data_IF_837067506041
#
_entry.id   IF_837067506041
#
_cell.length_a   1.000
_cell.length_b   1.000
_cell.length_c   1.000
_cell.angle_alpha   90.00
_cell.angle_beta   90.00
_cell.angle_gamma   90.00
#
_symmetry.space_group_name_H-M   'P 1'
#
loop_
_entity.id
_entity.type
_entity.pdbx_description
1 polymer ?
#
# COMPACT_ATOMS: atom_id res chain seq x y z
N UNK A 1 35.31 -23.19 -62.41
CA UNK A 1 34.42 -22.02 -61.21
C UNK A 1 33.65 -22.68 -60.34
N UNK A 2 33.50 -22.13 -59.39
CA UNK A 2 33.18 -22.27 -57.90
C UNK A 2 31.78 -22.38 -57.51
N UNK A 3 31.23 -22.60 -56.26
CA UNK A 3 30.60 -23.70 -56.21
C UNK A 3 29.13 -23.37 -55.42
N UNK A 4 28.36 -24.56 -55.07
CA UNK A 4 26.99 -24.74 -54.19
C UNK A 4 26.67 -23.50 -53.55
N UNK A 5 25.33 -23.47 -53.77
CA UNK A 5 24.47 -22.67 -53.19
C UNK A 5 23.80 -22.88 -52.01
N UNK A 6 24.27 -22.57 -50.93
CA UNK A 6 23.77 -23.01 -49.45
C UNK A 6 22.52 -22.14 -49.02
N UNK A 7 21.37 -23.37 -49.00
CA UNK A 7 20.25 -22.67 -48.38
C UNK A 7 20.56 -22.72 -46.40
N UNK A 8 20.69 -21.61 -46.07
CA UNK A 8 21.01 -21.66 -44.61
C UNK A 8 19.35 -21.03 -44.46
N UNK A 9 18.38 -21.99 -43.77
CA UNK A 9 17.42 -21.67 -42.73
C UNK A 9 17.25 -20.79 -41.29
N UNK A 10 16.77 -19.58 -41.94
CA UNK A 10 17.05 -18.31 -40.58
C UNK A 10 15.95 -19.04 -39.60
N UNK A 11 16.51 -19.57 -38.80
CA UNK A 11 16.00 -19.86 -37.25
C UNK A 11 16.11 -18.66 -36.24
N UNK A 12 15.33 -17.88 -36.00
CA UNK A 12 15.87 -16.77 -35.02
C UNK A 12 14.96 -17.43 -34.00
N UNK A 13 16.30 -17.63 -33.05
CA UNK A 13 15.29 -18.03 -31.58
C UNK A 13 15.36 -16.89 -30.85
N UNK A 14 14.30 -16.50 -30.60
CA UNK A 14 14.14 -15.00 -29.62
C UNK A 14 14.41 -15.58 -28.00
N UNK A 15 15.60 -15.59 -27.61
CA UNK A 15 15.57 -15.86 -26.28
C UNK A 15 15.27 -14.69 -25.17
N UNK A 16 13.79 -14.83 -24.85
CA UNK A 16 13.78 -14.04 -23.75
C UNK A 16 14.41 -13.73 -22.63
N UNK A 17 15.14 -13.46 -22.40
CA UNK A 17 16.06 -13.08 -21.32
C UNK A 17 14.67 -12.80 -19.96
N UNK A 18 14.86 -13.84 -19.42
CA UNK A 18 13.98 -13.81 -18.06
C UNK A 18 14.66 -13.33 -16.84
N UNK A 19 14.98 -11.92 -16.89
CA UNK A 19 15.73 -11.51 -15.88
C UNK A 19 14.91 -11.58 -14.65
N UNK A 20 15.75 -12.25 -13.59
CA UNK A 20 14.89 -12.67 -12.42
C UNK A 20 14.61 -11.20 -11.56
N UNK A 21 13.51 -10.79 -11.28
CA UNK A 21 13.13 -9.46 -10.75
C UNK A 21 13.78 -9.74 -9.23
N UNK A 22 15.07 -8.88 -8.96
CA UNK A 22 15.78 -8.64 -7.86
C UNK A 22 14.41 -7.74 -6.84
N UNK A 23 13.90 -8.45 -6.34
CA UNK A 23 12.97 -7.84 -5.09
C UNK A 23 13.80 -6.85 -4.42
N UNK A 24 14.00 -5.26 -5.14
CA UNK A 24 14.79 -3.81 -3.99
C UNK A 24 13.86 -4.18 -3.07
N UNK A 25 15.06 -4.44 -2.09
CA UNK A 25 15.09 -3.99 -0.93
C UNK A 25 13.94 -2.37 -0.40
N UNK A 26 12.97 -2.22 0.04
CA UNK A 26 12.47 -0.82 0.35
C UNK A 26 13.39 -0.21 1.03
N UNK A 27 13.34 1.53 0.56
CA UNK A 27 14.15 2.16 1.02
C UNK A 27 14.22 2.97 2.26
N UNK A 28 15.06 2.85 3.57
CA UNK A 28 14.74 3.07 4.53
C UNK A 28 13.99 4.31 5.42
N UNK A 29 13.37 5.17 4.16
CA UNK A 29 12.61 6.29 4.78
C UNK A 29 10.97 5.35 4.17
N UNK A 30 10.80 4.41 3.86
CA UNK A 30 9.55 3.80 3.24
C UNK A 30 8.60 3.86 4.45
N UNK A 31 9.18 3.21 5.82
CA UNK A 31 8.09 3.10 6.65
C UNK A 31 7.65 4.35 7.40
N UNK A 32 8.82 5.44 7.51
CA UNK A 32 8.39 6.66 8.01
C UNK A 32 7.64 7.54 6.90
N UNK A 33 7.34 7.28 6.01
CA UNK A 33 6.79 8.16 4.92
C UNK A 33 5.31 7.18 5.19
N UNK A 34 5.33 6.18 4.78
CA UNK A 34 3.45 5.62 4.74
C UNK A 34 2.89 5.70 6.71
N UNK A 35 3.84 5.69 7.56
CA UNK A 35 3.76 5.93 8.88
C UNK A 35 2.75 7.67 8.60
N UNK A 36 3.80 8.40 8.26
CA UNK A 36 3.07 9.98 8.44
C UNK A 36 1.74 10.11 7.48
N UNK A 37 1.49 9.12 6.39
CA UNK A 37 0.23 8.90 5.44
C UNK A 37 -0.58 8.59 6.82
N UNK A 38 -0.46 7.38 7.10
CA UNK A 38 -1.81 6.45 8.01
C UNK A 38 -1.81 7.30 9.38
N UNK A 39 -0.90 8.38 10.05
CA UNK A 39 -1.56 8.64 11.00
C UNK A 39 -1.89 10.67 10.58
N UNK A 40 -2.45 10.70 9.17
CA UNK A 40 -2.45 11.79 8.59
C UNK A 40 -1.93 13.52 8.56
N UNK A 41 -0.67 12.99 8.54
CA UNK A 41 0.49 13.98 8.91
C UNK A 41 1.21 14.32 7.64
N UNK A 42 1.19 14.21 6.57
CA UNK A 42 1.79 14.15 5.16
C UNK A 42 0.80 14.41 3.69
N UNK A 43 1.76 14.42 2.61
CA UNK A 43 1.31 14.19 1.47
C UNK A 43 0.04 13.76 1.41
N UNK A 44 -1.05 13.76 0.45
CA UNK A 44 -2.37 13.37 0.42
C UNK A 44 -2.55 12.95 -1.33
N UNK A 45 -1.86 13.85 -1.75
CA UNK A 45 -2.05 13.58 -3.34
C UNK A 45 -2.15 11.73 -3.71
N UNK A 46 -3.16 11.75 -4.00
CA UNK A 46 -3.46 10.56 -5.12
C UNK A 46 -2.23 9.88 -5.80
N UNK A 47 -2.32 10.90 -6.59
CA UNK A 47 -1.20 10.84 -7.97
C UNK A 47 0.64 10.61 -7.53
N UNK A 48 0.66 11.33 -6.11
CA UNK A 48 1.81 11.34 -5.61
C UNK A 48 2.16 10.18 -5.38
N UNK A 49 1.33 9.40 -4.40
CA UNK A 49 1.13 8.07 -3.45
C UNK A 49 1.25 6.58 -4.49
N UNK A 50 0.62 6.83 -5.71
CA UNK A 50 0.37 6.09 -6.66
C UNK A 50 2.15 5.67 -7.28
N UNK A 51 2.57 6.90 -7.84
CA UNK A 51 4.21 7.05 -8.50
C UNK A 51 4.95 6.54 -7.10
N UNK A 52 4.88 6.96 -5.93
CA UNK A 52 6.15 6.71 -4.69
C UNK A 52 5.34 4.97 -4.50
N UNK A 53 4.23 4.62 -4.79
CA UNK A 53 4.42 2.92 -4.32
C UNK A 53 4.95 2.06 -5.25
N UNK A 54 4.39 2.79 -6.94
CA UNK A 54 5.30 2.60 -8.04
C UNK A 54 6.53 1.92 -8.38
N UNK A 55 7.24 3.48 -7.53
CA UNK A 55 8.45 3.41 -7.48
C UNK A 55 9.22 2.52 -6.71
N UNK A 56 8.73 2.15 -5.48
CA UNK A 56 9.40 1.49 -4.59
C UNK A 56 9.02 0.17 -4.23
N UNK A 57 7.28 -0.25 -4.92
CA UNK A 57 6.83 -1.43 -5.05
C UNK A 57 6.65 -1.81 -6.19
N UNK A 58 6.34 -3.19 -6.42
CA UNK A 58 6.20 -3.74 -7.65
C UNK A 58 4.88 -3.00 -8.23
N UNK A 59 4.12 -3.35 -9.81
CA UNK A 59 2.69 -3.21 -9.84
C UNK A 59 2.00 -3.80 -9.37
N UNK A 60 0.95 -2.96 -8.76
CA UNK A 60 -0.09 -2.98 -8.06
C UNK A 60 -0.76 -4.81 -8.42
N UNK A 61 -0.74 -5.45 -7.38
CA UNK A 61 -1.70 -7.20 -6.99
C UNK A 61 -2.64 -6.83 -6.97
N UNK A 62 -3.91 -5.79 -7.31
CA UNK A 62 -5.22 -5.67 -7.59
C UNK A 62 -5.55 -4.18 -7.69
N UNK A 63 -6.78 -4.05 -8.40
CA UNK A 63 -8.06 -2.90 -8.12
C UNK A 63 -8.71 -3.32 -7.76
N UNK A 64 -9.13 -2.66 -6.42
CA UNK A 64 -10.81 -2.74 -5.76
C UNK A 64 -10.79 -2.02 -4.82
N UNK A 65 -12.48 -1.43 -4.85
CA UNK A 65 -13.00 -0.53 -3.51
C UNK A 65 -12.58 0.88 -4.22
N UNK A 66 -11.98 1.39 -5.37
CA UNK A 66 -11.47 2.29 -5.99
C UNK A 66 -10.28 2.93 -5.39
N UNK A 67 -9.51 1.46 -5.20
CA UNK A 67 -8.30 1.58 -4.71
C UNK A 67 -6.98 0.77 -5.58
N UNK A 68 -5.64 0.90 -5.64
CA UNK A 68 -4.94 0.08 -6.12
C UNK A 68 -4.13 -0.39 -4.90
N UNK A 69 -4.07 -1.48 -4.92
CA UNK A 69 -3.42 -2.36 -3.48
C UNK A 69 -2.29 -2.80 -4.28
N UNK A 70 -0.98 -2.93 -3.12
CA UNK A 70 0.17 -3.25 -3.76
C UNK A 70 0.81 -4.20 -2.56
N UNK A 71 1.75 -5.36 -3.06
CA UNK A 71 2.30 -5.81 -1.77
C UNK A 71 2.90 -5.14 -0.99
N UNK A 72 2.94 -5.09 0.25
CA UNK A 72 3.94 -4.49 1.67
C UNK A 72 4.98 -4.92 2.00
N UNK A 73 5.89 -5.69 1.34
CA UNK A 73 6.36 -6.49 1.21
C UNK A 73 6.87 -6.21 2.78
N UNK A 74 5.93 -6.96 3.64
CA UNK A 74 5.85 -7.06 4.86
C UNK A 74 7.15 -5.52 6.03
N UNK A 75 6.43 -4.45 5.46
CA UNK A 75 7.05 -3.33 5.80
C UNK A 75 6.99 -3.06 7.43
N UNK A 76 7.31 -2.94 7.99
CA UNK A 76 7.12 -2.58 9.76
C UNK A 76 6.64 -1.41 9.37
N UNK A 77 5.45 -0.82 10.40
CA UNK A 77 4.85 -0.09 10.56
C UNK A 77 4.01 0.02 11.97
N UNK A 78 4.78 1.14 12.77
CA UNK A 78 4.94 1.16 13.99
C UNK A 78 4.68 -0.16 15.03
N UNK A 79 5.50 -1.16 14.73
CA UNK A 79 5.13 -2.61 14.88
C UNK A 79 4.51 -3.70 14.78
N UNK A 80 3.83 -3.30 13.57
CA UNK A 80 3.28 -4.24 12.91
C UNK A 80 3.60 -4.34 11.33
N UNK A 81 3.56 -5.62 10.74
CA UNK A 81 3.51 -5.85 9.53
C UNK A 81 2.64 -5.32 8.38
N UNK A 82 3.25 -5.00 7.52
CA UNK A 82 1.90 -4.52 6.35
C UNK A 82 2.00 -5.89 5.42
N UNK A 83 0.89 -6.37 5.40
CA UNK A 83 0.67 -7.25 4.16
C UNK A 83 0.57 -6.65 3.14
N UNK A 84 -0.22 -5.57 3.01
CA UNK A 84 -0.92 -5.02 1.36
C UNK A 84 -0.49 -3.47 2.10
N UNK A 85 -0.46 -2.46 1.22
CA UNK A 85 -0.42 -0.95 0.95
C UNK A 85 -0.98 -0.51 -0.20
N UNK A 86 -2.52 0.55 0.00
CA UNK A 86 -3.30 0.48 -0.84
C UNK A 86 -3.25 1.78 -0.84
N UNK A 87 -3.44 2.67 -2.27
CA UNK A 87 -3.85 4.22 -2.52
C UNK A 87 -4.97 4.61 -3.34
N UNK A 88 -6.10 5.79 -3.27
CA UNK A 88 -7.04 5.16 -4.36
C UNK A 88 -6.72 5.75 -5.55
N UNK A 89 -7.39 5.07 -6.47
CA UNK A 89 -7.40 5.23 -7.97
C UNK A 89 -7.77 6.89 -8.08
N UNK A 90 -7.37 7.46 -9.40
CA UNK A 90 -7.65 9.18 -10.03
C UNK A 90 -8.99 9.38 -9.87
N UNK A 91 -9.77 8.32 -10.04
CA UNK A 91 -11.54 8.56 -10.41
C UNK A 91 -12.20 8.91 -8.77
N UNK A 92 -11.43 8.21 -7.49
CA UNK A 92 -12.04 7.97 -6.48
C UNK A 92 -12.27 9.14 -6.06
N UNK A 93 -13.58 9.49 -5.64
CA UNK A 93 -14.36 10.49 -4.37
C UNK A 93 -13.34 10.29 -3.29
N UNK A 94 -12.48 9.75 -2.77
CA UNK A 94 -11.75 9.86 -1.71
C UNK A 94 -10.04 9.82 -1.63
N UNK A 95 -9.84 10.20 -0.90
CA UNK A 95 -8.07 10.86 -0.30
C UNK A 95 -7.55 9.94 0.20
N UNK A 96 -7.20 8.73 -0.15
CA UNK A 96 -6.61 7.50 0.88
C UNK A 96 -5.94 7.23 0.81
N UNK A 97 -4.79 6.92 1.90
CA UNK A 97 -3.59 6.34 2.03
C UNK A 97 -3.64 5.18 2.94
N UNK A 98 -3.61 3.25 3.00
CA UNK A 98 -3.59 2.71 4.07
C UNK A 98 -3.42 1.29 4.11
N UNK A 99 -3.30 0.62 5.06
CA UNK A 99 -2.53 -0.73 4.77
C UNK A 99 -3.06 -1.84 5.71
N UNK A 100 -2.94 -3.15 5.11
CA UNK A 100 -3.80 -3.98 5.54
C UNK A 100 -2.69 -4.92 6.79
N UNK A 101 -3.27 -5.59 7.40
CA UNK A 101 -2.24 -6.21 8.26
C UNK A 101 -2.86 -7.01 9.17
N UNK A 102 -2.16 -8.06 9.12
CA UNK A 102 -2.83 -9.76 9.31
C UNK A 102 -2.47 -9.75 11.01
N UNK A 103 -3.20 -8.51 11.98
CA UNK A 103 -3.14 -8.89 12.92
C UNK A 103 -4.43 -8.84 13.63
N UNK A 104 -5.20 -8.73 14.71
CA UNK A 104 -6.04 -8.60 15.31
C UNK A 104 -5.83 -6.59 15.47
N UNK A 105 -7.36 -6.30 15.55
CA UNK A 105 -7.53 -4.88 16.04
C UNK A 105 -6.80 -4.26 17.22
N UNK A 106 -6.84 -5.41 18.29
CA UNK A 106 -6.37 -4.50 19.36
C UNK A 106 -4.69 -4.78 19.95
N UNK A 107 -4.32 -5.43 19.31
CA UNK A 107 -2.96 -5.77 18.79
C UNK A 107 -2.55 -4.88 17.77
N UNK A 108 -3.05 -4.22 16.47
CA UNK A 108 -2.83 -3.32 15.87
C UNK A 108 -2.32 -1.85 16.76
N UNK A 109 -4.08 -1.50 17.04
CA UNK A 109 -3.93 -0.32 18.29
C UNK A 109 -3.21 0.04 19.30
N UNK A 110 -2.55 -1.21 20.18
CA UNK A 110 -1.91 -1.08 21.03
C UNK A 110 -0.65 -0.86 20.66
N UNK A 111 -0.30 -1.11 19.26
CA UNK A 111 1.34 -1.07 18.97
C UNK A 111 1.23 0.11 18.37
N UNK A 112 0.53 0.78 17.43
CA UNK A 112 0.36 2.39 16.96
C UNK A 112 0.87 3.24 18.30
N UNK A 113 -0.72 2.55 19.38
CA UNK A 113 -0.38 4.12 20.25
C UNK A 113 1.06 4.17 21.27
N UNK A 114 1.38 2.69 21.06
CA UNK A 114 2.41 2.93 22.27
C UNK A 114 3.95 3.58 21.09
N UNK A 115 4.08 2.90 20.01
CA UNK A 115 5.11 3.64 19.14
C UNK A 115 4.92 5.34 18.63
N UNK A 116 3.79 5.73 18.22
CA UNK A 116 3.31 7.08 17.87
C UNK A 116 2.93 8.02 18.31
N UNK A 117 2.79 7.49 19.70
CA UNK A 117 2.29 8.36 20.95
C UNK A 117 0.89 9.31 20.87
N UNK A 118 -0.07 8.48 19.61
CA UNK A 118 -1.36 9.00 19.80
C UNK A 118 -2.18 7.86 20.06
N UNK A 119 -3.41 8.43 20.32
CA UNK A 119 -4.37 7.39 20.95
C UNK A 119 -5.68 7.05 20.08
N UNK A 120 -6.76 6.14 19.70
CA UNK A 120 -7.57 5.54 18.94
C UNK A 120 -8.63 5.79 20.05
N UNK A 121 -9.96 6.28 19.51
CA UNK A 121 -11.42 5.98 20.37
C UNK A 121 -12.01 5.45 19.36
N UNK A 122 -12.94 4.19 20.21
CA UNK A 122 -14.03 3.97 19.05
C UNK A 122 -15.19 4.46 19.18
N UNK A 123 -15.52 4.19 17.95
CA UNK A 123 -15.94 4.74 17.19
C UNK A 123 -17.65 4.05 17.16
N UNK A 124 -19.09 4.53 17.68
CA UNK A 124 -20.09 3.52 17.72
C UNK A 124 -20.49 2.82 16.43
N UNK A 125 -21.54 2.05 16.58
CA UNK A 125 -21.42 1.31 14.95
C UNK A 125 -21.62 -0.24 15.14
N UNK A 126 -21.90 -1.06 14.28
CA UNK A 126 -22.21 -2.58 14.12
C UNK A 126 -21.04 -3.14 14.21
N UNK A 127 -19.88 -2.45 13.43
CA UNK A 127 -18.13 -2.53 13.34
C UNK A 127 -17.48 -1.95 14.32
N UNK A 128 -16.05 -2.68 14.70
CA UNK A 128 -15.34 -2.05 15.68
C UNK A 128 -14.22 -0.73 14.84
N UNK A 129 -14.52 0.39 15.00
CA UNK A 129 -13.79 1.17 13.79
C UNK A 129 -13.27 1.99 15.07
N UNK A 130 -12.15 2.47 15.22
CA UNK A 130 -11.51 3.19 16.04
C UNK A 130 -10.67 4.41 15.47
N UNK A 131 -10.84 5.82 15.89
CA UNK A 131 -10.20 7.38 15.05
C UNK A 131 -9.62 7.96 16.07
N UNK A 132 -8.59 7.96 15.47
CA UNK A 132 -7.62 9.65 16.15
C UNK A 132 -7.79 10.47 16.30
N UNK A 133 -7.63 11.19 17.13
CA UNK A 133 -7.97 12.63 16.78
C UNK A 133 -6.98 13.70 15.50
N UNK A 134 -5.79 12.85 15.07
CA UNK A 134 -5.57 13.04 13.81
C UNK A 134 -6.38 12.69 12.62
N UNK A 135 -7.66 11.68 12.72
CA UNK A 135 -8.06 11.61 11.52
C UNK A 135 -8.04 10.20 11.08
N UNK A 136 -6.93 9.27 11.71
CA UNK A 136 -6.17 7.93 11.23
C UNK A 136 -7.60 7.01 12.12
N UNK A 137 -7.71 5.66 10.86
CA UNK A 137 -8.67 4.97 11.38
C UNK A 137 -8.02 3.92 11.55
N UNK A 138 -8.60 3.16 12.03
CA UNK A 138 -8.27 1.45 12.23
C UNK A 138 -9.76 0.67 12.05
N UNK A 139 -9.76 0.05 11.36
CA UNK A 139 -11.57 -0.39 10.92
C UNK A 139 -10.74 -2.11 10.83
N UNK A 140 -11.68 -2.73 11.72
CA UNK A 140 -11.62 -4.49 11.88
C UNK A 140 -12.44 -4.99 10.68
N UNK A 141 -11.20 -5.92 9.95
CA UNK A 141 -11.99 -6.20 8.48
C UNK A 141 -12.01 -7.72 8.79
N UNK A 142 -11.55 -8.50 9.76
CA UNK A 142 -11.78 -9.89 9.99
C UNK A 142 -11.09 -10.16 12.14
N UNK A 143 -11.19 -11.35 12.33
CA UNK A 143 -10.72 -11.33 13.84
C UNK A 143 -9.28 -11.48 13.80
N UNK A 144 -8.18 -11.68 12.89
CA UNK A 144 -6.98 -11.57 12.35
C UNK A 144 -6.29 -10.48 11.30
N UNK A 145 -7.87 -9.63 11.07
CA UNK A 145 -6.88 -8.76 9.98
C UNK A 145 -7.64 -7.07 10.47
N UNK A 146 -6.92 -6.04 10.16
CA UNK A 146 -7.03 -5.08 10.18
C UNK A 146 -6.87 -4.08 9.49
N UNK A 147 -7.55 -3.19 8.93
CA UNK A 147 -7.68 -1.76 8.02
C UNK A 147 -6.72 -0.98 8.65
N UNK A 148 -5.74 -0.31 8.51
CA UNK A 148 -5.19 0.74 9.03
C UNK A 148 -4.90 1.65 7.89
N UNK A 149 -5.68 3.21 7.95
CA UNK A 149 -5.45 4.56 6.62
C UNK A 149 -6.56 5.43 7.27
N UNK A 150 -5.27 6.53 6.88
CA UNK A 150 -5.76 8.25 6.70
C UNK A 150 -6.48 8.13 5.63
N UNK A 151 -7.62 8.87 5.48
CA UNK A 151 -8.32 9.02 4.91
C UNK A 151 -8.98 10.60 4.67
N UNK A 152 -9.47 11.19 3.79
CA UNK A 152 -9.53 12.61 3.72
C UNK A 152 -10.95 12.59 2.39
N UNK A 153 -12.17 12.80 3.15
CA UNK A 153 -13.01 13.13 2.36
C UNK A 153 -13.39 14.69 1.94
N UNK A 154 -13.54 15.28 1.01
CA UNK A 154 -14.03 16.44 0.35
C UNK A 154 -13.13 17.39 1.03
N UNK A 155 -12.79 18.18 0.81
CA UNK A 155 -12.05 19.68 1.61
C UNK A 155 -13.12 20.69 1.29
N UNK A 156 -14.04 20.50 1.48
CA UNK A 156 -15.56 21.68 1.37
C UNK A 156 -16.62 20.60 1.76
N UNK A 157 -17.12 20.86 3.49
CA UNK A 157 -18.43 20.60 3.78
C UNK A 157 -18.76 18.66 4.22
N UNK A 158 -17.83 18.51 5.19
CA UNK A 158 -18.87 17.88 6.67
C UNK A 158 -19.91 19.15 6.86
N UNK A 159 -21.35 18.80 6.73
CA UNK A 159 -22.18 20.11 8.10
C UNK A 159 -21.81 19.84 9.23
#
# INVERSE_FOLDING_TARGET
>A
MSPLKQNIAKVVVMALLYAPQLHAALPSHFGDKVEAALACRSEWSTEWWRSYFRQHLEAPIRVWGEAEWFNGKNAELAGNRAQEVFVNTPESGALMVGVLINSPVATVRKNIETKMGFSFVELPGPYPRYLSKLGSVLVRVSEEQTKWYCARWNLGNRP
#
